data_IF_751123084335
#
_entry.id   IF_751123084335
#
_cell.length_a   1.000
_cell.length_b   1.000
_cell.length_c   1.000
_cell.angle_alpha   90.00
_cell.angle_beta   90.00
_cell.angle_gamma   90.00
#
_symmetry.space_group_name_H-M   'P 1'
#
loop_
_entity.id
_entity.type
_entity.pdbx_description
1 polymer ?
#
# COMPACT_ATOMS: atom_id res chain seq x y z
N UNK A 1 -10.57 4.99 -21.25
CA UNK A 1 -10.48 4.69 -19.83
C UNK A 1 -9.76 6.55 -19.36
N UNK A 2 -9.78 6.78 -18.47
CA UNK A 2 -9.57 7.86 -17.10
C UNK A 2 -9.36 7.27 -16.16
N UNK A 3 -8.41 7.89 -15.17
CA UNK A 3 -8.04 7.85 -14.19
C UNK A 3 -9.48 8.07 -13.15
N UNK A 4 -10.10 7.38 -12.88
CA UNK A 4 -11.48 7.05 -12.42
C UNK A 4 -10.88 6.29 -10.69
N UNK A 5 -9.76 6.03 -10.68
CA UNK A 5 -9.39 5.34 -8.93
C UNK A 5 -9.54 6.40 -8.15
N UNK A 6 -9.61 7.75 -8.37
CA UNK A 6 -10.12 8.56 -6.51
C UNK A 6 -11.57 8.19 -6.61
N UNK A 7 -12.37 7.41 -7.56
CA UNK A 7 -14.16 7.30 -6.98
C UNK A 7 -14.40 5.70 -7.30
N UNK A 8 -13.29 4.60 -7.20
CA UNK A 8 -13.32 3.53 -7.07
C UNK A 8 -12.05 2.97 -5.72
N UNK A 9 -11.11 3.64 -5.36
CA UNK A 9 -10.67 3.21 -4.64
C UNK A 9 -10.61 3.77 -3.30
N UNK A 10 -10.93 3.96 -1.72
CA UNK A 10 -10.52 4.81 -0.74
C UNK A 10 -9.09 5.75 -0.46
N UNK A 11 -8.27 4.55 -1.44
CA UNK A 11 -7.05 5.59 -1.50
C UNK A 11 -6.10 5.00 -2.44
N UNK A 12 -4.84 5.20 -3.03
CA UNK A 12 -4.35 4.55 -3.73
C UNK A 12 -2.39 5.02 -3.65
N UNK A 13 -2.30 4.57 -4.29
CA UNK A 13 -0.39 5.05 -4.69
C UNK A 13 -0.26 5.33 -6.09
N UNK A 14 0.58 6.30 -6.19
CA UNK A 14 1.16 7.03 -7.91
C UNK A 14 2.57 7.03 -7.58
N UNK A 15 3.67 6.02 -8.18
CA UNK A 15 4.79 6.16 -7.55
C UNK A 15 5.19 6.69 -8.93
N UNK A 16 6.86 7.88 -8.92
CA UNK A 16 7.30 8.70 -9.23
C UNK A 16 7.24 8.63 -10.64
N UNK A 17 7.80 7.71 -11.48
CA UNK A 17 8.06 7.11 -12.65
C UNK A 17 6.98 7.74 -13.59
N UNK A 18 5.54 7.33 -13.19
CA UNK A 18 4.10 7.48 -13.66
C UNK A 18 4.26 8.98 -13.14
N UNK A 19 4.90 9.70 -12.58
CA UNK A 19 4.45 11.36 -13.26
C UNK A 19 5.72 11.72 -14.14
N UNK A 20 6.77 11.00 -14.11
CA UNK A 20 8.06 11.48 -15.44
C UNK A 20 7.16 11.18 -16.24
N UNK A 21 6.98 10.04 -16.58
CA UNK A 21 5.97 9.93 -17.74
C UNK A 21 5.15 10.78 -18.17
N UNK A 22 4.20 11.20 -17.25
CA UNK A 22 3.01 12.13 -17.99
C UNK A 22 3.66 13.48 -17.82
N UNK A 23 5.20 13.88 -17.22
CA UNK A 23 5.61 15.40 -17.36
C UNK A 23 6.26 14.91 -18.69
N UNK A 24 6.28 13.82 -18.84
CA UNK A 24 7.54 13.50 -20.46
C UNK A 24 6.30 13.79 -21.79
N UNK A 25 5.12 13.41 -21.49
CA UNK A 25 4.45 13.25 -22.39
C UNK A 25 4.15 11.72 -23.35
N UNK A 26 4.68 11.12 -22.11
CA UNK A 26 4.79 9.39 -22.97
C UNK A 26 3.14 8.99 -22.64
N UNK A 27 2.38 9.54 -21.91
CA UNK A 27 1.01 8.70 -21.58
C UNK A 27 -0.06 9.53 -22.71
N UNK A 28 0.41 10.56 -23.85
CA UNK A 28 -0.21 11.39 -24.79
C UNK A 28 -0.41 12.49 -23.74
N UNK A 29 -1.81 13.54 -24.23
CA UNK A 29 -1.80 15.00 -23.48
C UNK A 29 -2.41 14.45 -22.58
N UNK A 30 -2.16 15.35 -21.17
CA UNK A 30 -2.85 15.64 -19.89
C UNK A 30 -4.34 16.34 -20.12
N UNK A 31 -5.49 15.61 -19.18
CA UNK A 31 -6.04 16.13 -18.48
C UNK A 31 -5.99 17.11 -18.06
N UNK A 32 -7.29 17.85 -17.76
CA UNK A 32 -7.48 19.04 -16.65
C UNK A 32 -7.33 18.38 -14.70
N UNK A 33 -7.38 17.40 -14.81
CA UNK A 33 -6.94 16.57 -13.62
C UNK A 33 -5.62 16.23 -13.50
N UNK A 34 -4.94 15.94 -14.32
CA UNK A 34 -3.76 15.11 -13.94
C UNK A 34 -2.45 16.41 -14.05
N UNK A 35 -2.70 18.18 -14.95
CA UNK A 35 -2.26 19.30 -14.81
C UNK A 35 -2.68 19.22 -13.15
N UNK A 36 -3.79 19.51 -13.11
CA UNK A 36 -3.98 20.04 -11.36
C UNK A 36 -2.92 19.16 -10.76
N UNK A 37 -3.38 18.02 -10.66
CA UNK A 37 -2.01 17.21 -9.68
C UNK A 37 -0.57 17.42 -10.07
N UNK A 38 -0.07 17.72 -11.06
CA UNK A 38 1.72 17.80 -11.57
C UNK A 38 1.68 19.24 -11.52
N UNK A 39 0.69 20.30 -11.00
CA UNK A 39 0.94 21.48 -10.70
C UNK A 39 1.34 21.76 -9.10
N UNK A 40 1.08 20.73 -8.03
CA UNK A 40 1.04 20.62 -6.78
C UNK A 40 2.33 19.82 -6.20
N UNK A 41 2.79 18.46 -7.30
CA UNK A 41 3.38 17.77 -7.20
C UNK A 41 4.74 18.38 -7.69
N UNK A 42 5.71 18.70 -5.79
CA UNK A 42 6.80 18.69 -6.60
C UNK A 42 7.73 17.69 -7.54
N UNK A 43 8.70 18.23 -8.50
CA UNK A 43 9.63 16.95 -8.72
C UNK A 43 10.69 17.33 -8.24
N UNK A 44 11.03 15.56 -7.83
CA UNK A 44 11.73 14.94 -6.54
C UNK A 44 12.53 14.24 -7.79
N UNK A 45 14.12 14.28 -7.87
CA UNK A 45 14.83 13.01 -7.89
C UNK A 45 15.05 11.95 -7.68
N UNK A 46 14.36 11.72 -6.20
CA UNK A 46 14.33 10.37 -5.31
C UNK A 46 12.95 9.84 -5.76
N UNK A 47 13.33 8.09 -6.12
CA UNK A 47 12.47 7.58 -6.14
C UNK A 47 11.19 7.51 -5.15
N UNK A 48 9.81 8.38 -4.74
CA UNK A 48 8.92 8.38 -4.52
C UNK A 48 7.19 7.37 -4.35
N UNK A 49 6.58 8.11 -3.58
CA UNK A 49 4.81 7.68 -3.98
C UNK A 49 4.58 8.98 -3.48
N UNK A 50 2.99 8.90 -3.99
CA UNK A 50 2.26 9.95 -4.47
C UNK A 50 0.89 9.17 -3.35
N UNK A 51 1.16 9.54 -2.30
CA UNK A 51 -0.56 8.70 -1.46
C UNK A 51 -1.77 9.36 -1.93
N UNK A 52 -3.00 8.98 -2.67
CA UNK A 52 -4.28 9.57 -2.73
C UNK A 52 -5.38 8.68 -1.83
N UNK A 53 -5.97 9.94 -0.30
CA UNK A 53 -6.81 9.34 0.36
C UNK A 53 -7.67 10.26 0.77
N UNK A 54 -8.75 9.84 1.30
CA UNK A 54 -9.95 10.59 1.69
C UNK A 54 -9.10 11.39 2.67
N UNK A 55 -10.07 12.37 2.82
CA UNK A 55 -9.79 13.20 4.29
C UNK A 55 -10.20 12.87 5.63
N UNK A 56 -9.29 12.51 6.88
CA UNK A 56 -9.34 11.96 8.15
C UNK A 56 -9.44 10.30 7.91
N UNK A 57 -9.33 9.66 6.52
CA UNK A 57 -9.53 8.27 6.58
C UNK A 57 -7.84 7.45 7.08
N UNK A 58 -7.80 7.72 8.40
CA UNK A 58 -6.33 6.84 8.79
C UNK A 58 -6.04 5.77 8.52
N UNK A 59 -7.30 4.53 8.63
CA UNK A 59 -6.53 3.46 8.28
C UNK A 59 -6.23 3.18 6.94
N UNK A 60 -7.06 3.53 6.23
CA UNK A 60 -6.65 4.08 4.59
C UNK A 60 -5.19 4.33 4.26
N UNK A 61 -4.60 5.51 4.86
CA UNK A 61 -3.86 5.85 4.99
C UNK A 61 -2.65 5.23 5.68
N UNK A 62 -2.70 4.39 6.35
CA UNK A 62 -2.04 3.56 7.46
C UNK A 62 -1.56 2.16 6.12
N UNK A 63 -2.56 2.07 5.26
CA UNK A 63 -2.68 0.92 4.41
C UNK A 63 -2.02 1.33 3.09
N UNK A 64 -2.06 2.56 2.75
CA UNK A 64 -1.67 3.10 1.49
C UNK A 64 0.40 3.10 1.78
N UNK A 65 0.24 3.69 3.24
CA UNK A 65 1.69 4.22 3.46
C UNK A 65 2.54 2.32 3.69
N UNK A 66 1.79 1.80 3.70
CA UNK A 66 2.28 0.36 4.47
C UNK A 66 2.72 -0.56 2.67
N UNK A 67 2.11 -0.16 2.04
CA UNK A 67 2.55 -0.72 0.72
C UNK A 67 3.54 0.64 0.24
N UNK A 68 3.88 1.75 0.48
CA UNK A 68 4.94 2.59 -0.19
C UNK A 68 5.90 2.06 1.04
N UNK A 69 5.59 1.92 1.65
CA UNK A 69 7.29 1.58 2.78
C UNK A 69 7.68 0.01 2.54
N UNK A 70 6.39 -0.57 1.92
CA UNK A 70 7.15 -2.54 1.34
C UNK A 70 7.67 -2.05 0.24
N UNK A 71 7.28 -1.50 -0.62
CA UNK A 71 7.82 -1.46 -2.10
C UNK A 71 9.19 -0.23 -1.96
N UNK A 72 9.84 0.82 -1.30
CA UNK A 72 10.97 1.21 -1.19
C UNK A 72 11.91 1.03 0.58
N UNK A 73 11.28 0.57 1.37
CA UNK A 73 12.34 0.25 2.28
C UNK A 73 12.82 -0.73 2.29
N UNK A 74 13.93 -1.82 2.11
CA UNK A 74 14.39 -3.26 1.95
C UNK A 74 14.16 -3.92 3.28
N UNK A 75 14.73 -3.07 4.70
CA UNK A 75 14.75 -3.15 6.13
C UNK A 75 12.96 -3.22 6.46
N UNK A 76 12.58 -2.38 5.92
CA UNK A 76 10.70 -2.97 6.14
C UNK A 76 10.29 -3.96 6.01
N UNK A 77 10.78 -4.01 4.60
CA UNK A 77 10.23 -5.11 3.78
C UNK A 77 10.48 -6.49 3.97
N UNK A 78 12.16 -6.51 4.28
CA UNK A 78 12.43 -8.17 5.30
C UNK A 78 11.59 -8.50 6.75
N UNK A 79 11.63 -7.37 7.09
CA UNK A 79 11.38 -7.40 8.66
C UNK A 79 9.48 -8.05 8.79
N UNK A 80 9.06 -7.80 7.83
CA UNK A 80 7.42 -8.12 7.27
C UNK A 80 7.29 -9.00 6.77
N UNK A 81 8.18 -9.69 5.85
CA UNK A 81 8.40 -10.67 5.29
C UNK A 81 8.18 -11.75 6.08
N UNK A 82 9.81 -11.81 7.25
CA UNK A 82 10.05 -12.27 8.71
C UNK A 82 8.71 -13.03 9.48
N UNK A 83 8.02 -11.71 9.57
CA UNK A 83 6.67 -11.42 10.62
C UNK A 83 5.71 -12.43 9.96
N UNK A 84 5.29 -12.39 8.42
CA UNK A 84 4.25 -13.28 7.20
C UNK A 84 4.94 -14.64 7.86
N UNK A 85 6.00 -15.01 7.66
CA UNK A 85 6.63 -16.10 7.56
C UNK A 85 7.22 -16.86 8.87
N UNK A 86 7.27 -16.31 10.08
CA UNK A 86 6.47 -17.09 11.18
C UNK A 86 5.12 -17.52 11.47
N UNK A 87 3.80 -16.83 10.67
CA UNK A 87 2.84 -17.67 10.78
C UNK A 87 2.55 -19.11 10.74
N UNK A 88 1.71 -19.62 10.89
CA UNK A 88 1.27 -21.03 10.70
C UNK A 88 0.55 -21.32 9.28
N UNK A 89 1.05 -21.92 8.11
CA UNK A 89 0.81 -21.77 7.19
C UNK A 89 -0.30 -22.17 6.53
N UNK A 90 -1.24 -22.70 8.22
CA UNK A 90 -3.14 -22.62 7.88
C UNK A 90 -3.69 -21.32 7.94
N UNK A 91 -2.80 -20.02 8.92
CA UNK A 91 -3.52 -18.50 8.94
C UNK A 91 -3.02 -17.83 7.66
N UNK A 92 -1.97 -18.38 7.59
CA UNK A 92 -1.78 -17.53 5.54
C UNK A 92 -2.61 -18.10 4.52
N UNK A 93 -3.23 -19.23 4.37
CA UNK A 93 -4.01 -19.70 3.76
C UNK A 93 -5.41 -19.12 3.98
N UNK A 94 -5.85 -19.01 5.48
CA UNK A 94 -7.05 -18.38 5.86
C UNK A 94 -6.92 -16.87 5.55
N UNK A 95 -5.98 -16.08 5.67
CA UNK A 95 -6.13 -14.95 4.70
C UNK A 95 -5.87 -14.55 3.34
N UNK A 96 -5.37 -15.55 2.12
CA UNK A 96 -4.98 -15.56 1.26
C UNK A 96 -6.74 -15.41 1.03
N UNK A 97 -7.42 -16.67 1.32
CA UNK A 97 -8.41 -17.19 0.43
C UNK A 97 -9.71 -16.16 1.06
N UNK A 98 -9.38 -15.02 2.15
CA UNK A 98 -9.69 -13.95 2.46
C UNK A 98 -9.97 -13.00 1.31
N UNK A 99 -8.45 -12.82 0.85
CA UNK A 99 -7.99 -11.70 -0.16
C UNK A 99 -8.93 -11.57 -1.21
N UNK A 100 -8.96 -13.22 -2.03
CA UNK A 100 -9.35 -13.85 -3.19
C UNK A 100 -10.39 -13.36 -2.82
N UNK A 101 -11.51 -13.68 -1.91
CA UNK A 101 -12.57 -13.89 -1.82
C UNK A 101 -12.96 -12.15 -1.70
N UNK A 102 -12.34 -11.36 -1.50
CA UNK A 102 -12.80 -9.63 -1.62
C UNK A 102 -12.35 -9.19 -2.82
N UNK A 103 -11.64 -10.06 -4.55
CA UNK A 103 -11.67 -9.91 -5.65
C UNK A 103 -10.21 -9.21 -6.03
N UNK A 104 -9.25 -9.81 -5.16
CA UNK A 104 -7.97 -9.45 -5.54
C UNK A 104 -6.84 -10.81 -6.24
N UNK A 105 -6.34 -10.65 -7.32
CA UNK A 105 -5.81 -11.52 -7.96
C UNK A 105 -5.00 -12.78 -6.83
N UNK A 106 -5.32 -13.47 -7.42
CA UNK A 106 -4.33 -14.92 -7.02
C UNK A 106 -2.90 -15.04 -7.36
N UNK A 107 -2.45 -13.84 -7.19
CA UNK A 107 -0.91 -13.81 -7.22
C UNK A 107 -0.15 -13.42 -6.22
N UNK A 108 0.93 -14.68 -5.95
CA UNK A 108 1.99 -14.32 -4.67
C UNK A 108 2.28 -13.26 -3.86
N UNK A 109 2.71 -12.34 -4.98
CA UNK A 109 3.82 -11.02 -5.02
C UNK A 109 2.77 -9.99 -4.18
N UNK A 110 1.40 -10.21 -5.01
CA UNK A 110 -0.20 -9.38 -4.88
C UNK A 110 -0.58 -9.50 -3.42
N UNK A 111 -0.62 -11.04 -3.11
CA UNK A 111 -1.32 -11.48 -2.00
C UNK A 111 -0.69 -10.80 -0.95
N UNK A 112 0.69 -11.36 -1.06
CA UNK A 112 1.85 -11.00 0.82
C UNK A 112 1.66 -9.16 0.81
N UNK A 113 1.51 -8.85 -0.68
CA UNK A 113 1.72 -7.26 -0.20
C UNK A 113 0.30 -6.40 0.41
N UNK A 114 -1.01 -6.90 0.03
CA UNK A 114 -2.02 -6.93 0.91
C UNK A 114 -1.85 -7.38 1.92
N UNK A 115 -1.28 -8.69 2.71
CA UNK A 115 -1.65 -8.68 3.76
C UNK A 115 -0.63 -8.63 4.48
N UNK A 116 0.08 -7.85 4.36
CA UNK A 116 0.72 -6.71 5.36
C UNK A 116 0.39 -5.21 5.48
N UNK A 117 0.25 -5.25 4.57
CA UNK A 117 -0.70 -3.65 4.50
C UNK A 117 -1.77 -3.74 5.44
N UNK A 118 -3.64 -4.69 5.29
CA UNK A 118 -4.21 -5.01 6.00
C UNK A 118 -3.82 -5.29 7.42
N UNK A 119 -3.16 -6.20 7.46
CA UNK A 119 -2.11 -6.09 9.13
C UNK A 119 -1.48 -4.77 9.83
N UNK A 120 -0.67 -3.90 8.54
CA UNK A 120 -0.30 -2.98 9.47
C UNK A 120 -1.27 -1.56 9.66
N UNK A 121 -2.41 -1.65 9.00
CA UNK A 121 -3.38 -0.38 9.12
C UNK A 121 -4.25 -1.47 10.71
N UNK A 122 -4.49 -2.52 10.34
CA UNK A 122 -4.80 -3.23 12.08
C UNK A 122 -6.23 -3.94 11.38
N UNK A 123 -6.13 -4.28 10.56
CA UNK A 123 -7.70 -5.11 9.68
C UNK A 123 -7.08 -6.51 10.36
N UNK A 124 -8.44 -7.15 9.86
CA UNK A 124 -8.88 -8.51 10.69
C UNK A 124 -8.16 -9.31 9.20
N UNK A 125 -7.06 -9.86 8.72
CA UNK A 125 -7.27 -10.79 7.58
C UNK A 125 -7.43 -12.29 8.80
N UNK A 126 -8.25 -13.30 8.00
CA UNK A 126 -8.17 -14.46 8.99
C UNK A 126 -8.50 -14.69 10.67
N UNK A 127 -8.47 -16.02 11.17
CA UNK A 127 -9.04 -16.14 12.79
C UNK A 127 -7.74 -15.78 13.56
N UNK A 128 -7.74 -16.58 15.15
CA UNK A 128 -7.22 -15.84 15.77
C UNK A 128 -5.79 -15.85 15.98
N UNK A 129 -5.03 -16.77 15.08
CA UNK A 129 -3.75 -16.54 14.91
C UNK A 129 -2.97 -15.26 13.79
N UNK A 130 -4.20 -15.07 13.18
CA UNK A 130 -3.57 -13.00 12.95
C UNK A 130 -3.30 -12.39 13.87
N UNK A 131 -3.55 -12.03 15.28
CA UNK A 131 -3.44 -11.18 15.85
C UNK A 131 -2.62 -10.87 16.68
N UNK A 132 -1.31 -12.43 16.63
CA UNK A 132 -0.62 -12.01 16.95
C UNK A 132 0.51 -11.29 15.83
N UNK A 133 0.40 -11.56 14.49
CA UNK A 133 0.98 -11.17 13.55
C UNK A 133 0.79 -9.66 13.48
N UNK A 134 -0.47 -9.44 13.53
CA UNK A 134 -0.21 -8.16 13.72
C UNK A 134 -0.01 -6.85 13.88
N UNK A 135 0.06 -7.22 15.95
CA UNK A 135 0.46 -6.81 16.15
C UNK A 135 2.07 -6.28 16.17
N UNK A 136 3.11 -7.52 15.45
CA UNK A 136 4.24 -7.34 15.23
C UNK A 136 4.26 -6.86 13.96
N UNK A 137 3.83 -6.42 12.80
CA UNK A 137 3.35 -5.77 12.27
C UNK A 137 3.04 -4.58 12.18
N UNK A 138 2.72 -4.00 12.98
CA UNK A 138 2.07 -2.42 13.58
C UNK A 138 3.17 -1.97 14.24
N UNK A 139 3.95 -3.12 15.06
CA UNK A 139 5.07 -2.56 15.72
C UNK A 139 6.09 -2.16 14.64
N UNK A 140 6.35 -2.74 14.08
CA UNK A 140 7.04 -2.68 12.61
C UNK A 140 6.78 -1.21 11.94
N UNK A 141 5.40 -1.24 11.09
CA UNK A 141 5.24 0.04 10.66
C UNK A 141 4.99 1.35 11.23
N UNK A 142 4.63 1.27 12.57
CA UNK A 142 5.31 2.46 13.56
C UNK A 142 6.63 2.77 13.72
N UNK A 143 7.30 2.17 13.52
CA UNK A 143 8.58 2.43 13.55
C UNK A 143 9.11 3.09 12.15
N UNK A 144 8.64 2.41 11.14
CA UNK A 144 9.26 3.29 9.88
C UNK A 144 8.17 4.04 8.88
N UNK A 145 6.62 4.27 9.69
CA UNK A 145 6.07 5.15 9.09
C UNK A 145 6.57 6.86 9.99
N UNK A 146 7.32 6.29 10.75
CA UNK A 146 7.46 7.76 11.71
C UNK A 146 6.70 7.52 13.16
N UNK A 147 7.50 7.36 14.53
CA UNK A 147 6.36 7.94 15.44
C UNK A 147 5.54 9.15 14.99
N UNK A 148 4.06 9.11 14.88
CA UNK A 148 2.72 9.98 15.14
C UNK A 148 3.69 10.93 16.42
N UNK A 149 4.49 11.75 16.32
CA UNK A 149 5.08 13.09 17.00
C UNK A 149 3.16 14.12 16.97
#
# INVERSE_FOLDING_TARGET
GGFDYYLRWPGFNIPSWVLDDLRAGALGPLRPQEEALLAVVPQDSKPHYIIGTCERDQETLDHEMAHGLYATNPEYKERVQAALEDLPPKVRGEMRKSLIGMGYVDDPEIIRDEMQAYLAEGGCLGGGGANVARSKIQAIFSRFAGAKT
#
